data_IF_289788742559
#
_entry.id   IF_289788742559
#
_cell.length_a   1.000
_cell.length_b   1.000
_cell.length_c   1.000
_cell.angle_alpha   90.00
_cell.angle_beta   90.00
_cell.angle_gamma   90.00
#
_symmetry.space_group_name_H-M   'P 1'
#
loop_
_entity.id
_entity.type
_entity.pdbx_description
1 polymer ?
#
# COMPACT_ATOMS: atom_id res chain seq x y z
N UNK A 1 -12.59 -21.55 0.85
CA UNK A 1 -13.18 -22.97 0.78
C UNK A 1 -13.23 -23.39 2.48
N UNK A 2 -11.99 -23.47 2.76
CA UNK A 2 -11.72 -23.90 4.20
C UNK A 2 -12.09 -22.81 5.48
N UNK A 3 -12.40 -21.68 5.46
CA UNK A 3 -12.93 -20.45 5.59
C UNK A 3 -14.43 -21.04 6.25
N UNK A 4 -15.11 -21.28 4.99
CA UNK A 4 -16.80 -21.80 5.15
C UNK A 4 -16.92 -22.85 6.31
N UNK A 5 -16.31 -23.60 6.45
CA UNK A 5 -16.78 -24.76 7.71
C UNK A 5 -16.24 -24.39 8.97
N UNK A 6 -15.31 -23.03 9.03
CA UNK A 6 -14.55 -22.95 10.56
C UNK A 6 -14.82 -21.46 10.69
N UNK A 7 -15.96 -20.54 9.88
CA UNK A 7 -16.22 -19.66 10.23
C UNK A 7 -16.82 -18.75 11.77
N UNK A 8 -16.62 -19.77 12.26
CA UNK A 8 -16.88 -18.96 13.92
C UNK A 8 -15.47 -19.73 14.78
N UNK A 9 -14.69 -19.70 13.92
CA UNK A 9 -13.84 -19.90 14.90
C UNK A 9 -12.03 -19.37 14.51
N UNK A 10 -12.28 -18.99 13.05
CA UNK A 10 -10.91 -18.33 12.72
C UNK A 10 -11.34 -16.78 12.66
N UNK A 11 -10.23 -15.73 12.90
CA UNK A 11 -10.55 -14.66 13.19
C UNK A 11 -9.75 -13.92 12.13
N UNK A 12 -9.79 -13.03 11.10
CA UNK A 12 -9.39 -12.54 9.95
C UNK A 12 -9.02 -11.45 9.97
N UNK A 13 -8.04 -10.76 10.19
CA UNK A 13 -6.87 -9.38 10.62
C UNK A 13 -6.62 -9.15 9.59
N UNK A 14 -6.61 -7.44 8.47
CA UNK A 14 -5.60 -7.06 7.68
C UNK A 14 -4.41 -6.71 8.43
N UNK A 15 -3.21 -6.65 7.84
CA UNK A 15 -1.95 -6.09 8.09
C UNK A 15 -2.05 -4.78 7.54
N UNK A 16 -1.52 -2.74 7.18
CA UNK A 16 -1.57 -2.78 6.80
C UNK A 16 -0.35 -2.53 5.57
N UNK A 17 0.57 -3.37 6.00
CA UNK A 17 1.89 -3.54 4.95
C UNK A 17 2.52 -4.72 5.70
N UNK A 18 3.41 -5.62 4.97
CA UNK A 18 3.92 -7.18 5.44
C UNK A 18 4.95 -6.47 6.01
N UNK A 19 5.16 -6.96 7.36
CA UNK A 19 5.86 -6.84 8.38
C UNK A 19 7.80 -6.76 8.11
N UNK A 20 8.24 -7.53 6.88
CA UNK A 20 9.58 -7.40 6.93
C UNK A 20 9.39 -6.94 5.63
N UNK A 21 10.61 -6.37 5.05
CA UNK A 21 10.99 -5.98 3.96
C UNK A 21 12.16 -7.34 3.64
N UNK A 22 11.84 -7.80 2.47
CA UNK A 22 12.76 -9.10 2.27
C UNK A 22 12.57 -9.32 0.82
N UNK A 23 13.46 -10.01 0.26
CA UNK A 23 13.97 -10.00 -0.81
C UNK A 23 14.24 -11.85 -1.05
N UNK A 24 13.17 -12.56 -1.93
CA UNK A 24 13.28 -14.35 -2.66
C UNK A 24 14.68 -13.98 -3.19
N UNK A 25 15.97 -14.74 -2.66
CA UNK A 25 16.89 -14.77 -3.48
C UNK A 25 17.24 -16.24 -4.23
N UNK A 26 16.35 -17.52 -3.56
CA UNK A 26 16.41 -18.32 -3.97
C UNK A 26 15.57 -19.13 -3.67
N UNK A 27 14.79 -20.16 -4.75
CA UNK A 27 13.02 -21.23 -4.02
C UNK A 27 13.54 -21.22 -2.71
N UNK A 28 12.81 -20.85 -1.93
CA UNK A 28 12.25 -21.01 -0.60
C UNK A 28 13.26 -20.56 0.53
N UNK A 29 14.42 -19.39 -0.53
CA UNK A 29 15.70 -18.75 0.53
C UNK A 29 14.93 -17.25 0.74
N UNK A 30 15.11 -16.94 1.81
CA UNK A 30 14.43 -14.76 1.81
C UNK A 30 15.31 -14.58 2.58
N UNK A 31 15.81 -13.54 1.99
CA UNK A 31 16.92 -12.43 2.71
C UNK A 31 15.64 -11.38 3.31
N UNK A 32 15.49 -11.24 4.65
CA UNK A 32 14.81 -10.08 5.32
C UNK A 32 15.98 -9.07 5.67
N UNK A 33 15.34 -7.69 4.80
CA UNK A 33 16.66 -6.67 4.72
C UNK A 33 16.13 -5.71 6.00
N UNK A 34 14.83 -5.87 6.32
CA UNK A 34 14.37 -4.69 7.53
C UNK A 34 13.18 -4.86 8.32
N UNK A 35 13.05 -5.36 9.37
CA UNK A 35 11.95 -5.40 10.28
C UNK A 35 11.09 -3.92 10.49
N UNK A 36 10.02 -3.20 10.29
CA UNK A 36 9.37 -2.53 10.42
C UNK A 36 9.19 -2.06 12.13
N UNK A 37 9.21 -1.78 12.36
CA UNK A 37 8.80 -0.90 13.82
C UNK A 37 7.56 -1.02 14.18
N UNK A 38 6.82 -0.98 13.46
CA UNK A 38 5.30 -0.81 13.52
C UNK A 38 4.56 -0.97 12.53
N UNK A 39 3.48 -2.24 12.70
CA UNK A 39 2.54 -2.52 11.43
C UNK A 39 0.82 -2.31 12.10
N UNK A 40 -0.19 -1.32 11.56
CA UNK A 40 -1.46 -1.36 11.76
C UNK A 40 -1.86 -2.79 11.71
N UNK A 41 -3.12 -3.46 12.07
CA UNK A 41 -3.27 -4.36 12.18
C UNK A 41 -4.76 -3.95 12.55
N UNK A 42 -5.97 -4.46 11.83
CA UNK A 42 -7.38 -4.37 12.28
C UNK A 42 -8.23 -5.83 11.36
N UNK A 43 -9.11 -6.42 12.84
CA UNK A 43 -10.07 -7.22 12.57
C UNK A 43 -11.26 -6.53 12.23
N UNK A 44 -11.93 -7.31 11.98
CA UNK A 44 -13.34 -7.21 11.39
C UNK A 44 -14.29 -5.94 11.94
N UNK A 45 -13.81 -6.30 13.35
CA UNK A 45 -14.70 -5.36 14.72
C UNK A 45 -13.40 -5.41 16.23
N UNK A 46 -13.18 -4.16 16.75
CA UNK A 46 -12.46 -3.49 17.58
C UNK A 46 -12.21 -4.80 18.41
N UNK A 47 -13.11 -6.21 18.97
CA UNK A 47 -13.20 -7.10 19.89
C UNK A 47 -12.20 -8.24 18.88
N UNK A 48 -12.39 -8.10 17.50
CA UNK A 48 -11.45 -9.11 17.28
C UNK A 48 -9.91 -8.56 16.57
N UNK A 49 -9.80 -6.98 16.28
CA UNK A 49 -8.46 -6.42 16.45
C UNK A 49 -7.29 -6.47 17.98
N UNK A 50 -8.47 -6.22 19.15
CA UNK A 50 -7.74 -6.50 20.22
C UNK A 50 -7.58 -8.26 20.51
N UNK A 51 -8.15 -9.03 19.77
CA UNK A 51 -8.09 -10.39 20.44
C UNK A 51 -6.64 -10.98 19.62
N UNK A 52 -7.25 -10.67 18.34
CA UNK A 52 -5.21 -11.19 17.08
C UNK A 52 -4.14 -10.03 17.78
N UNK A 53 -4.64 -8.97 18.10
CA UNK A 53 -3.00 -8.19 18.74
C UNK A 53 -3.05 -9.08 19.92
N UNK A 54 -3.32 -9.63 20.93
CA UNK A 54 -3.19 -9.89 22.26
C UNK A 54 -2.04 -11.12 21.65
N UNK A 55 -2.87 -12.04 20.76
CA UNK A 55 -2.38 -13.23 20.48
C UNK A 55 -0.86 -13.27 20.15
N UNK A 56 -0.72 -12.14 19.69
CA UNK A 56 -0.03 -11.64 18.42
C UNK A 56 1.50 -11.35 18.93
N UNK A 57 1.27 -10.20 19.67
CA UNK A 57 2.43 -9.61 20.83
C UNK A 57 3.19 -9.90 21.44
N UNK A 58 2.84 -11.06 22.05
CA UNK A 58 3.88 -11.96 22.25
C UNK A 58 5.48 -12.55 21.86
N UNK A 59 5.17 -12.17 20.48
CA UNK A 59 5.59 -13.01 19.24
C UNK A 59 6.09 -11.89 18.09
N UNK A 60 4.83 -11.16 18.08
CA UNK A 60 5.01 -10.07 16.84
C UNK A 60 4.87 -8.80 17.76
N UNK A 61 5.57 -8.05 18.30
CA UNK A 61 5.14 -6.93 19.26
C UNK A 61 4.75 -5.42 18.63
N UNK A 62 5.21 -5.44 17.54
CA UNK A 62 5.51 -4.13 16.29
C UNK A 62 3.81 -4.23 15.77
N UNK A 63 3.16 -5.37 16.28
CA UNK A 63 1.62 -5.25 15.62
C UNK A 63 0.56 -4.43 16.51
N UNK A 64 0.23 -3.19 16.04
CA UNK A 64 -0.77 -1.72 16.83
C UNK A 64 -1.97 -1.70 15.99
N UNK A 65 -3.21 -1.34 17.18
CA UNK A 65 -4.07 -1.62 16.56
C UNK A 65 -4.49 -0.68 15.78
N UNK A 66 -5.32 -0.46 14.31
CA UNK A 66 -5.76 0.28 13.43
C UNK A 66 -7.29 0.52 13.99
N UNK A 67 -7.92 1.61 13.71
CA UNK A 67 -9.14 1.96 14.09
C UNK A 67 -10.29 0.57 13.36
N UNK A 68 -9.52 0.35 12.11
CA UNK A 68 -10.82 -0.05 11.23
C UNK A 68 -9.70 -0.43 10.33
N UNK A 69 -10.99 -1.39 9.25
CA UNK A 69 -10.07 -2.23 7.69
C UNK A 69 -9.98 -0.87 7.01
N UNK A 70 -11.12 0.27 6.91
CA UNK A 70 -10.59 0.97 5.83
C UNK A 70 -9.25 1.70 6.55
N UNK A 71 -9.13 1.97 7.29
CA UNK A 71 -7.50 2.74 7.43
C UNK A 71 -6.39 1.75 7.46
N UNK A 72 -6.25 0.43 7.77
CA UNK A 72 -5.42 -0.33 7.27
C UNK A 72 -5.63 -0.70 5.39
N UNK A 73 -6.65 -0.65 4.88
CA UNK A 73 -6.39 -0.70 3.04
C UNK A 73 -5.98 0.74 2.80
N UNK A 74 -6.07 1.43 3.51
CA UNK A 74 -5.90 2.97 2.56
C UNK A 74 -4.50 3.08 3.29
N UNK A 75 -3.99 2.80 4.08
CA UNK A 75 -2.43 2.91 4.87
C UNK A 75 -1.55 1.78 4.23
N UNK A 76 -1.67 1.31 2.62
CA UNK A 76 -0.59 0.91 2.12
C UNK A 76 -0.03 1.90 0.63
N UNK A 77 0.82 2.12 1.34
CA UNK A 77 1.59 3.10 0.87
C UNK A 77 2.34 2.27 -0.55
N UNK A 78 2.79 1.10 -0.46
CA UNK A 78 3.12 0.33 -1.09
C UNK A 78 2.69 0.67 -3.01
N UNK A 79 1.53 0.79 -2.66
CA UNK A 79 0.80 1.22 -4.16
C UNK A 79 0.73 2.78 -4.46
N UNK A 80 1.09 3.51 -3.48
CA UNK A 80 1.28 5.00 -4.13
C UNK A 80 2.77 5.15 -4.73
N UNK A 81 3.81 4.63 -4.03
CA UNK A 81 4.99 4.34 -4.32
C UNK A 81 5.51 3.99 -5.57
N UNK A 82 5.12 2.75 -5.55
CA UNK A 82 5.53 1.38 -6.30
C UNK A 82 5.22 2.01 -8.24
N UNK A 83 4.22 1.60 -8.45
CA UNK A 83 3.27 2.36 -9.14
C UNK A 83 4.28 3.86 -10.09
N UNK A 84 4.65 4.43 -9.25
CA UNK A 84 4.94 6.00 -9.63
C UNK A 84 6.88 5.67 -9.86
N UNK A 85 7.26 5.21 -8.41
CA UNK A 85 8.49 5.21 -9.14
C UNK A 85 8.50 4.21 -10.33
N UNK A 86 8.35 3.08 -10.81
CA UNK A 86 8.45 2.09 -12.30
C UNK A 86 7.88 2.95 -13.35
N UNK A 87 6.84 3.69 -13.76
CA UNK A 87 6.06 4.38 -14.33
C UNK A 87 7.49 5.34 -15.08
N UNK A 88 7.67 6.22 -13.94
CA UNK A 88 9.14 7.61 -14.30
C UNK A 88 10.03 7.06 -14.53
N UNK A 89 10.46 5.56 -14.24
CA UNK A 89 11.70 5.14 -14.28
C UNK A 89 11.75 3.90 -16.06
N UNK A 90 10.18 3.93 -16.34
CA UNK A 90 10.04 2.74 -17.47
C UNK A 90 11.07 2.66 -18.64
N UNK A 91 11.32 3.71 -19.68
CA UNK A 91 12.46 4.00 -20.23
C UNK A 91 13.84 3.16 -19.97
N UNK A 92 14.06 3.80 -18.45
CA UNK A 92 15.37 2.93 -17.83
C UNK A 92 15.33 1.50 -17.28
N UNK A 93 14.39 1.03 -17.11
CA UNK A 93 14.03 -0.34 -16.90
C UNK A 93 14.36 -0.75 -18.05
N UNK A 94 13.47 -0.79 -19.27
CA UNK A 94 13.24 -1.35 -20.13
C UNK A 94 14.47 -1.72 -21.40
N UNK A 95 15.47 -0.44 -20.97
CA UNK A 95 17.06 -0.32 -21.01
C UNK A 95 17.81 -1.13 -20.31
N UNK A 96 16.95 -1.91 -19.23
CA UNK A 96 18.42 -2.14 -18.82
C UNK A 96 19.40 -1.49 -17.76
N UNK A 97 19.25 -0.43 -17.57
CA UNK A 97 20.37 0.12 -16.64
C UNK A 97 19.48 0.24 -15.49
N UNK A 98 20.54 -0.60 -14.82
CA UNK A 98 20.86 -0.68 -13.47
C UNK A 98 20.66 0.92 -12.37
N UNK A 99 19.66 0.88 -11.61
CA UNK A 99 19.43 1.57 -10.42
C UNK A 99 18.94 1.32 -9.52
N UNK A 100 19.27 2.41 -7.94
CA UNK A 100 18.55 1.53 -6.79
C UNK A 100 17.18 2.43 -6.73
N UNK A 101 15.96 1.38 -6.54
CA UNK A 101 14.14 1.44 -6.40
C UNK A 101 14.36 3.01 -5.70
N UNK A 102 14.68 2.56 -4.58
CA UNK A 102 14.35 4.52 -3.49
C UNK A 102 15.69 5.31 -3.31
N UNK A 103 16.79 4.65 -3.39
CA UNK A 103 18.19 5.31 -3.35
C UNK A 103 18.50 6.49 -4.29
N UNK A 104 17.61 6.31 -5.65
CA UNK A 104 17.93 6.94 -7.25
C UNK A 104 16.92 7.91 -7.28
N UNK A 105 16.23 7.85 -6.45
CA UNK A 105 14.85 8.85 -6.04
C UNK A 105 14.69 10.28 -6.34
N UNK A 106 14.13 10.73 -7.77
CA UNK A 106 14.53 12.22 -7.73
C UNK A 106 13.79 13.21 -6.72
N UNK A 107 13.99 14.33 -6.49
CA UNK A 107 12.93 15.41 -5.80
C UNK A 107 11.45 15.46 -7.21
N UNK A 108 11.76 15.34 -8.25
CA UNK A 108 10.56 15.71 -8.99
C UNK A 108 10.00 14.04 -8.74
N UNK A 109 10.05 13.33 -8.48
CA UNK A 109 9.26 12.04 -8.27
C UNK A 109 8.91 12.24 -7.12
N UNK A 110 9.64 12.49 -6.42
CA UNK A 110 9.53 12.52 -4.58
C UNK A 110 7.98 13.28 -4.70
N UNK A 111 8.12 14.61 -5.05
CA UNK A 111 7.04 15.62 -5.33
C UNK A 111 5.44 14.95 -5.63
N UNK A 112 5.79 14.15 -6.92
CA UNK A 112 5.05 13.64 -7.45
C UNK A 112 3.78 12.90 -6.15
N UNK A 113 4.56 11.98 -5.84
CA UNK A 113 4.46 11.17 -4.80
C UNK A 113 3.79 11.71 -3.62
N UNK A 114 4.19 12.46 -3.03
CA UNK A 114 3.73 13.71 -2.03
C UNK A 114 2.12 13.74 -2.61
N UNK A 115 2.13 14.38 -3.71
CA UNK A 115 0.79 14.91 -4.58
C UNK A 115 -0.28 13.80 -4.35
N UNK A 116 0.07 12.38 -4.84
CA UNK A 116 -0.33 11.49 -5.47
C UNK A 116 -0.97 11.13 -4.06
N UNK A 117 -0.04 11.01 -3.21
CA UNK A 117 -0.67 11.00 -1.25
C UNK A 117 -1.89 11.41 -1.13
N UNK A 118 -1.70 12.98 -1.30
CA UNK A 118 -2.85 13.78 -0.49
C UNK A 118 -4.07 13.30 -1.42
N UNK A 119 -4.34 12.60 -2.32
CA UNK A 119 -5.75 12.03 -3.17
C UNK A 119 -5.82 11.11 -2.13
N UNK A 120 -4.96 10.12 -1.45
CA UNK A 120 -5.40 8.87 -0.58
C UNK A 120 -5.48 9.37 0.80
N UNK A 121 -4.88 10.65 1.01
CA UNK A 121 -5.45 11.33 2.53
C UNK A 121 -6.52 11.83 2.41
N UNK A 122 -6.64 12.93 1.71
CA UNK A 122 -8.06 13.57 0.97
C UNK A 122 -9.37 12.14 1.42
N UNK A 123 -8.98 10.78 0.67
CA UNK A 123 -10.15 9.81 0.88
C UNK A 123 -10.37 9.36 2.29
N UNK A 124 -9.12 9.22 2.06
CA UNK A 124 -9.23 8.83 3.88
C UNK A 124 -9.84 9.41 5.17
N UNK A 125 -9.86 10.92 4.61
CA UNK A 125 -10.44 12.17 5.56
C UNK A 125 -12.13 12.04 5.30
N UNK A 126 -12.54 11.22 3.87
CA UNK A 126 -13.87 11.45 3.82
C UNK A 126 -14.61 10.40 4.43
N UNK A 127 -13.42 9.38 4.26
CA UNK A 127 -14.35 8.78 5.19
C UNK A 127 -14.01 8.64 7.26
N UNK A 128 -13.46 9.79 7.61
CA UNK A 128 -13.16 10.08 8.78
C UNK A 128 -12.09 9.04 9.44
N UNK A 129 -11.04 9.01 8.64
CA UNK A 129 -9.93 8.15 8.92
C UNK A 129 -8.76 9.27 8.96
N UNK A 130 -7.76 9.38 10.04
CA UNK A 130 -6.56 10.17 9.71
C UNK A 130 -5.68 9.23 9.45
N UNK A 131 -5.10 9.16 8.04
CA UNK A 131 -3.99 8.90 7.31
C UNK A 131 -2.78 9.62 7.72
N UNK A 132 -1.69 8.47 7.39
CA UNK A 132 -0.13 9.31 8.03
C UNK A 132 0.00 9.25 6.12
N UNK A 133 0.96 10.72 6.30
CA UNK A 133 1.36 11.20 5.19
C UNK A 133 2.30 10.17 5.18
N UNK A 134 2.91 9.83 3.29
CA UNK A 134 4.01 8.86 2.79
C UNK A 134 5.11 9.53 3.04
N UNK A 135 5.28 10.81 3.87
CA UNK A 135 6.86 11.04 3.62
C UNK A 135 6.99 10.60 5.68
N UNK A 136 5.79 10.74 6.43
CA UNK A 136 5.96 10.38 8.08
C UNK A 136 5.82 9.25 8.10
N UNK A 137 5.04 7.97 7.45
CA UNK A 137 5.09 6.65 7.78
C UNK A 137 6.36 6.08 7.07
N UNK A 138 7.44 6.73 6.64
CA UNK A 138 8.64 6.25 6.31
C UNK A 138 9.27 6.05 7.87
N UNK A 139 9.69 7.22 8.61
CA UNK A 139 10.23 7.08 9.63
C UNK A 139 9.37 6.73 11.02
N UNK A 140 8.08 6.61 10.14
CA UNK A 140 6.96 5.71 11.41
C UNK A 140 7.33 4.07 11.98
N UNK A 141 7.60 3.75 10.07
CA UNK A 141 8.00 2.46 10.18
C UNK A 141 9.75 1.85 9.78
N UNK A 142 10.50 3.01 10.09
CA UNK A 142 11.76 3.00 9.73
C UNK A 142 12.66 4.20 10.55
N UNK A 143 12.60 4.08 11.99
CA UNK A 143 12.73 5.26 13.08
C UNK A 143 14.21 5.95 12.48
N UNK A 144 15.31 5.08 12.22
CA UNK A 144 16.84 4.82 11.76
C UNK A 144 16.75 6.05 10.46
N UNK A 145 15.51 5.97 9.45
CA UNK A 145 15.56 7.03 8.49
C UNK A 145 15.45 8.31 8.62
N UNK A 146 16.48 8.97 8.30
CA UNK A 146 17.02 10.45 8.14
C UNK A 146 16.72 11.27 7.25
N UNK A 147 16.30 12.86 7.44
CA UNK A 147 16.12 13.65 6.13
C UNK A 147 15.27 14.62 6.32
N UNK A 148 14.57 15.69 6.40
CA UNK A 148 13.64 16.44 5.72
C UNK A 148 12.65 16.42 4.93
N UNK A 149 12.79 15.80 3.90
CA UNK A 149 12.05 15.91 2.65
C UNK A 149 12.02 14.54 1.99
N UNK A 150 10.95 13.72 1.73
CA UNK A 150 10.75 12.60 1.00
C UNK A 150 11.49 12.00 0.28
N UNK A 151 12.26 12.48 -0.64
CA UNK A 151 13.18 12.52 -1.30
C UNK A 151 14.83 12.06 -0.34
N UNK A 152 14.62 12.88 0.51
CA UNK A 152 15.76 12.75 1.62
C UNK A 152 15.72 11.26 2.49
N UNK A 153 14.63 11.56 2.80
CA UNK A 153 14.12 10.16 3.30
C UNK A 153 14.24 8.46 2.76
N UNK A 154 14.22 8.90 1.57
CA UNK A 154 13.79 7.70 0.96
C UNK A 154 15.40 7.12 0.09
N UNK A 155 16.08 8.30 0.25
CA UNK A 155 18.11 7.88 0.24
C UNK A 155 18.76 7.21 0.96
N UNK A 156 18.29 7.73 2.29
CA UNK A 156 18.75 7.86 3.86
C UNK A 156 18.25 6.16 4.79
N UNK A 157 17.07 5.55 3.65
CA UNK A 157 16.46 4.66 4.61
C UNK A 157 17.39 3.63 4.16
N UNK A 158 18.06 3.22 5.97
CA UNK A 158 18.99 1.75 5.65
C UNK A 158 18.56 0.35 5.30
N UNK A 159 16.73 0.29 5.56
CA UNK A 159 16.15 -0.80 5.09
C UNK A 159 15.80 -0.47 3.20
N UNK A 160 16.18 -0.06 2.71
CA UNK A 160 15.88 0.31 1.50
C UNK A 160 16.92 0.93 0.36
N UNK A 161 18.45 1.01 0.72
CA UNK A 161 19.34 1.76 0.56
C UNK A 161 20.10 0.23 -0.56
N UNK A 162 19.59 -0.71 -0.57
CA UNK A 162 20.26 -1.91 -1.76
C UNK A 162 19.70 -2.36 -2.37
N UNK A 163 17.97 -2.26 -2.56
CA UNK A 163 17.20 -2.33 -3.23
C UNK A 163 17.40 -1.81 -5.15
N UNK A 164 17.67 -2.98 -5.68
CA UNK A 164 17.58 -2.68 -7.27
C UNK A 164 16.10 -2.40 -7.37
N UNK A 165 15.73 -1.76 -8.41
CA UNK A 165 15.06 -1.55 -9.50
C UNK A 165 14.41 -2.72 -10.32
N UNK A 166 13.27 -3.27 -10.71
CA UNK A 166 12.70 -4.24 -11.00
C UNK A 166 13.59 -4.64 -12.58
N UNK A 167 13.99 -5.84 -13.20
CA UNK A 167 14.57 -5.50 -14.38
C UNK A 167 13.38 -5.70 -15.66
N UNK A 168 11.73 -5.56 -15.45
CA UNK A 168 11.00 -5.56 -16.43
C UNK A 168 10.14 -4.48 -15.56
N UNK A 169 9.41 -4.01 -16.98
CA UNK A 169 8.19 -2.92 -16.14
C UNK A 169 7.10 -3.84 -16.18
N UNK A 170 6.68 -5.06 -16.63
CA UNK A 170 5.92 -6.08 -16.20
C UNK A 170 6.52 -6.69 -15.16
N UNK A 171 6.18 -6.19 -14.02
CA UNK A 171 6.28 -6.28 -12.89
C UNK A 171 5.33 -6.09 -11.41
N UNK A 172 5.16 -6.87 -10.19
CA UNK A 172 4.35 -6.76 -9.27
C UNK A 172 4.05 -5.05 -9.05
N UNK A 173 4.95 -4.47 -8.59
CA UNK A 173 4.76 -3.47 -8.93
C UNK A 173 4.06 -2.47 -9.55
N UNK A 174 3.60 -3.23 -10.53
CA UNK A 174 2.21 -2.33 -11.40
C UNK A 174 0.87 -3.74 -11.71
N UNK A 175 1.38 -4.92 -11.57
CA UNK A 175 0.65 -6.23 -11.66
C UNK A 175 -0.13 -6.49 -10.44
N UNK A 176 0.41 -5.87 -9.80
CA UNK A 176 -0.51 -5.70 -7.90
C UNK A 176 -0.57 -4.60 -7.19
N UNK A 177 -0.22 -3.82 -7.78
CA UNK A 177 -0.40 -2.30 -6.54
C UNK A 177 -1.26 -1.36 -6.82
N UNK A 178 -1.51 -1.69 -8.14
CA UNK A 178 -2.45 -0.95 -9.33
C UNK A 178 -3.67 -1.66 -8.99
N UNK A 179 -4.29 -3.21 -9.44
CA UNK A 179 -5.23 -3.21 -9.46
C UNK A 179 -6.20 -3.98 -7.74
N UNK A 180 -5.14 -3.86 -7.29
CA UNK A 180 -5.20 -4.22 -5.37
C UNK A 180 -5.12 -2.85 -4.17
N UNK A 181 -4.42 -1.84 -4.81
CA UNK A 181 -4.38 -0.41 -4.33
C UNK A 181 -4.88 0.52 -4.96
N UNK A 182 -4.36 1.04 -5.66
CA UNK A 182 -4.98 2.14 -6.49
C UNK A 182 -6.40 2.14 -7.09
N UNK A 183 -6.42 1.08 -7.41
CA UNK A 183 -8.06 1.26 -8.06
C UNK A 183 -9.15 1.05 -6.91
N UNK A 184 -9.11 0.12 -5.93
CA UNK A 184 -10.16 0.38 -4.84
C UNK A 184 -10.02 1.88 -4.06
N UNK A 185 -8.76 2.53 -3.78
CA UNK A 185 -8.42 3.90 -3.63
C UNK A 185 -9.15 4.97 -4.24
N UNK A 186 -9.43 4.60 -5.74
CA UNK A 186 -10.04 5.61 -6.48
C UNK A 186 -11.27 5.40 -6.15
N UNK A 187 -11.82 4.24 -6.68
CA UNK A 187 -13.34 3.95 -6.32
C UNK A 187 -13.57 4.36 -5.27
N UNK A 188 -12.67 4.22 -4.00
CA UNK A 188 -13.63 4.83 -2.79
C UNK A 188 -13.47 6.25 -2.80
N UNK A 189 -12.45 6.82 -3.13
CA UNK A 189 -13.03 8.19 -3.66
C UNK A 189 -14.08 8.70 -4.47
N UNK A 190 -14.28 7.85 -5.71
CA UNK A 190 -15.87 8.51 -6.20
C UNK A 190 -17.08 7.65 -5.41
N UNK A 191 -16.82 7.37 -4.78
CA UNK A 191 -18.34 6.67 -3.94
C UNK A 191 -18.28 7.77 -2.61
N UNK A 192 -17.42 8.63 -2.37
CA UNK A 192 -17.59 9.41 -1.33
C UNK A 192 -17.50 11.02 -1.78
N UNK A 193 -17.22 11.31 -3.27
CA UNK A 193 -17.07 12.74 -4.14
C UNK A 193 -16.14 13.20 -4.04
N UNK A 194 -14.41 12.56 -3.51
CA UNK A 194 -13.49 12.49 -3.40
C UNK A 194 -12.73 12.78 -4.96
N UNK A 195 -12.00 13.32 -5.70
CA UNK A 195 -11.53 12.99 -6.93
C UNK A 195 -9.92 12.75 -6.64
N UNK A 196 -9.47 11.63 -7.21
CA UNK A 196 -8.60 11.17 -7.78
C UNK A 196 -7.73 10.88 -9.09
N UNK A 197 -7.69 12.04 -9.42
CA UNK A 197 -6.98 12.68 -11.11
C UNK A 197 -5.50 11.75 -11.33
N UNK A 198 -5.24 11.55 -10.13
CA UNK A 198 -3.50 11.28 -10.33
C UNK A 198 -3.51 9.20 -10.50
N UNK A 199 -4.33 9.52 -9.25
CA UNK A 199 -4.25 7.61 -9.36
C UNK A 199 -4.95 7.60 -10.94
N UNK A 200 -5.87 7.95 -11.01
CA UNK A 200 -6.89 7.83 -12.17
C UNK A 200 -5.66 7.66 -13.57
N UNK A 201 -5.25 8.54 -13.71
CA UNK A 201 -3.87 9.10 -14.59
C UNK A 201 -2.94 7.67 -14.86
N UNK A 202 -2.59 7.51 -13.31
CA UNK A 202 -1.65 6.05 -13.72
C UNK A 202 -1.91 4.77 -14.31
N UNK A 203 -3.94 4.81 -13.43
CA UNK A 203 -3.74 3.71 -13.67
C UNK A 203 -4.08 3.41 -15.33
N UNK A 204 -4.74 4.52 -15.89
CA UNK A 204 -5.06 4.81 -17.57
C UNK A 204 -3.56 4.64 -18.18
N UNK A 205 -2.54 5.10 -17.71
CA UNK A 205 -1.10 5.13 -18.15
C UNK A 205 -0.44 3.82 -18.65
N UNK A 206 -0.46 3.01 -17.35
CA UNK A 206 0.21 2.07 -16.86
C UNK A 206 -1.20 0.91 -17.67
N UNK A 207 -2.03 0.75 -17.77
CA UNK A 207 -3.11 -0.04 -18.65
C UNK A 207 -3.04 -0.09 -20.11
N UNK A 208 -2.56 1.09 -20.60
CA UNK A 208 -2.01 1.18 -22.12
C UNK A 208 -0.89 0.68 -22.18
N UNK A 209 -0.06 0.83 -20.89
CA UNK A 209 1.55 0.76 -21.64
C UNK A 209 1.81 -0.88 -21.30
N UNK A 210 0.49 -1.56 -20.79
CA UNK A 210 0.83 -3.20 -20.42
C UNK A 210 0.00 -3.67 -21.42
N UNK A 211 -1.10 -3.05 -21.78
CA UNK A 211 -2.27 -3.62 -22.83
C UNK A 211 -2.93 -4.54 -22.07
N UNK A 212 -3.28 -4.46 -20.59
CA UNK A 212 -4.31 -4.79 -19.07
C UNK A 212 -5.33 -4.04 -19.21
N UNK A 213 -6.71 -4.60 -19.43
CA UNK A 213 -7.25 -3.63 -18.63
C UNK A 213 -7.29 -3.44 -17.19
N UNK A 214 -6.74 -3.07 -16.36
CA UNK A 214 -6.62 -3.10 -14.47
C UNK A 214 -8.14 -2.50 -13.88
N UNK A 215 -8.97 -1.94 -14.50
CA UNK A 215 -10.13 -1.48 -14.13
C UNK A 215 -10.60 -3.07 -14.18
N UNK A 216 -11.18 -3.72 -14.92
CA UNK A 216 -11.71 -4.93 -15.47
C UNK A 216 -10.74 -5.63 -14.36
N UNK A 217 -10.02 -5.80 -14.00
CA UNK A 217 -9.64 -6.87 -13.28
C UNK A 217 -9.23 -6.57 -11.69
N UNK A 218 -9.46 -5.32 -11.16
CA UNK A 218 -8.60 -4.78 -10.09
C UNK A 218 -9.59 -4.89 -9.15
N UNK A 219 -9.57 -4.53 -7.78
CA UNK A 219 -10.39 -4.58 -6.92
C UNK A 219 -11.50 -3.57 -6.55
N UNK A 220 -12.45 -3.62 -7.20
CA UNK A 220 -13.17 -2.11 -8.22
C UNK A 220 -14.42 -2.70 -6.92
N UNK A 221 -15.03 -1.35 -6.37
CA UNK A 221 -15.97 -1.81 -5.55
C UNK A 221 -17.12 -2.64 -5.74
N UNK A 222 -17.49 -2.46 -6.92
CA UNK A 222 -18.70 -3.88 -7.71
C UNK A 222 -17.83 -5.08 -7.41
N UNK A 223 -16.30 -5.28 -7.72
CA UNK A 223 -15.73 -6.55 -7.34
C UNK A 223 -15.86 -6.85 -6.11
N UNK A 224 -15.60 -6.02 -4.96
CA UNK A 224 -15.48 -6.33 -3.36
C UNK A 224 -17.38 -6.10 -3.16
N UNK A 225 -18.41 -6.24 -4.17
CA UNK A 225 -19.66 -5.66 -3.34
C UNK A 225 -19.81 -4.96 -2.90
N UNK A 226 -19.23 -3.15 -2.79
CA UNK A 226 -19.52 -2.25 -2.18
C UNK A 226 -19.94 -1.07 -2.58
N UNK A 227 -20.86 -1.91 -4.31
CA UNK A 227 -20.73 -0.36 -5.45
C UNK A 227 -22.16 -0.20 -5.03
N UNK A 228 -23.08 -0.47 -4.34
CA UNK A 228 -24.26 0.00 -4.08
C UNK A 228 -24.55 0.39 -2.61
N UNK A 229 -23.62 0.21 -2.04
CA UNK A 229 -23.28 1.01 -0.29
C UNK A 229 -23.00 2.36 -0.28
N UNK A 230 -23.84 3.15 0.59
CA UNK A 230 -23.77 4.24 0.93
C UNK A 230 -22.11 4.83 1.72
N UNK A 231 -21.38 5.60 1.81
CA UNK A 231 -20.63 5.65 3.01
C UNK A 231 -20.82 5.21 4.54
N UNK A 232 -22.22 5.56 5.23
CA UNK A 232 -21.94 5.31 6.06
C UNK A 232 -22.40 3.99 5.89
N UNK A 233 -22.77 3.03 4.97
CA UNK A 233 -22.83 1.81 4.63
C UNK A 233 -21.73 0.92 4.86
N UNK A 234 -20.42 1.32 3.86
CA UNK A 234 -19.36 0.88 3.66
C UNK A 234 -18.53 0.89 5.14
N UNK A 235 -18.53 2.37 6.06
CA UNK A 235 -18.02 2.23 6.89
C UNK A 235 -18.34 1.40 8.23
N UNK A 236 -19.87 0.99 8.25
CA UNK A 236 -20.17 -0.41 9.12
C UNK A 236 -20.06 -1.68 8.49
N UNK A 237 -19.72 -1.69 7.00
CA UNK A 237 -19.62 -2.85 6.82
C UNK A 237 -18.09 -3.40 7.57
N UNK A 238 -17.05 -2.69 7.22
CA UNK A 238 -15.72 -2.32 7.44
C UNK A 238 -14.76 -2.02 8.48
N UNK A 239 -15.66 -1.55 9.43
CA UNK A 239 -15.78 -1.07 11.09
C UNK A 239 -15.93 -2.52 12.16
#
# INVERSE_FOLDING_TARGET
AASDVYKRQVFIAEAQTLMFACRETEPGKVNIIGLKDKVLLSGRSHVETEFVIRHLSPFFPFFIPASNLIQTSLENIGSIFHPSVVLFNAATIERNIPFYFYRDMTPKIASFIEKLDKERIEVGEAFGQKLMPVSDWIVYAYPSTVGNTLCERMKNNPAYYDILAPGSIFTRQLTEDIPTGLIPMSDLGKAVGVKTPLMDSIITITSSLLNIDFRQKGRTLLNLHLDRLNKEQIIDYLS
#
